data_IF_332679332545
#
_entry.id   IF_332679332545
#
_cell.length_a   1.000
_cell.length_b   1.000
_cell.length_c   1.000
_cell.angle_alpha   90.00
_cell.angle_beta   90.00
_cell.angle_gamma   90.00
#
_symmetry.space_group_name_H-M   'P 1'
#
loop_
_entity.id
_entity.type
_entity.pdbx_description
1 polymer ?
#
# COMPACT_ATOMS: atom_id res chain seq x y z
N UNK A 1 27.49 14.84 -25.06
CA UNK A 1 26.27 15.71 -25.71
C UNK A 1 25.88 15.24 -25.20
N UNK A 2 25.21 16.79 -24.30
CA UNK A 2 24.28 16.46 -23.36
C UNK A 2 22.82 17.19 -23.55
N UNK A 3 21.81 16.17 -23.63
CA UNK A 3 20.53 16.52 -24.01
C UNK A 3 19.64 17.04 -22.96
N UNK A 4 20.45 18.76 -22.86
CA UNK A 4 19.11 19.71 -21.67
C UNK A 4 17.52 19.47 -22.46
N UNK A 5 17.33 18.94 -21.04
CA UNK A 5 15.72 18.80 -21.07
C UNK A 5 15.38 20.06 -20.85
N UNK A 6 14.16 21.09 -21.67
CA UNK A 6 14.15 21.88 -21.82
C UNK A 6 13.06 22.29 -20.11
N UNK A 7 12.34 23.48 -20.43
CA UNK A 7 11.37 24.08 -19.30
C UNK A 7 10.06 23.49 -19.61
N UNK A 8 9.45 22.82 -18.40
CA UNK A 8 8.49 22.17 -18.24
C UNK A 8 7.43 23.62 -18.40
N UNK A 9 6.47 23.07 -19.63
CA UNK A 9 4.89 23.80 -19.58
C UNK A 9 4.10 24.28 -18.25
N UNK A 10 3.96 25.24 -17.85
CA UNK A 10 3.26 25.55 -16.54
C UNK A 10 1.51 24.27 -16.98
N UNK A 11 1.19 23.50 -15.61
CA UNK A 11 -0.11 23.34 -16.14
C UNK A 11 -1.53 24.47 -15.69
N UNK A 12 -2.21 24.37 -16.72
CA UNK A 12 -3.50 25.23 -16.91
C UNK A 12 -4.28 24.99 -15.12
N UNK A 13 -4.64 25.98 -14.51
CA UNK A 13 -5.49 26.09 -13.29
C UNK A 13 -6.39 24.53 -13.92
N UNK A 14 -7.13 23.71 -13.01
CA UNK A 14 -8.11 23.08 -12.98
C UNK A 14 -9.31 24.13 -13.09
N UNK A 15 -10.51 23.76 -13.83
CA UNK A 15 -11.58 24.62 -13.39
C UNK A 15 -12.22 23.62 -12.51
N UNK A 16 -12.44 25.14 -11.32
CA UNK A 16 -13.45 23.99 -10.31
C UNK A 16 -15.08 23.34 -10.30
N UNK A 17 -15.55 23.06 -9.19
CA UNK A 17 -16.65 22.48 -8.99
C UNK A 17 -17.08 21.15 -9.85
N UNK A 18 -17.28 19.74 -9.12
CA UNK A 18 -18.26 18.98 -9.58
C UNK A 18 -19.19 18.32 -8.51
N UNK A 19 -20.25 18.02 -8.11
CA UNK A 19 -21.11 18.55 -7.17
C UNK A 19 -21.05 16.52 -7.37
N UNK A 20 -21.08 16.05 -6.16
CA UNK A 20 -21.28 15.16 -5.53
C UNK A 20 -22.98 14.49 -5.86
N UNK A 21 -23.23 13.34 -6.99
CA UNK A 21 -24.72 13.23 -6.76
C UNK A 21 -24.94 12.63 -5.11
N UNK A 22 -26.27 12.66 -4.95
CA UNK A 22 -27.09 12.18 -3.74
C UNK A 22 -27.26 11.14 -4.40
N UNK A 23 -26.63 9.84 -2.44
CA UNK A 23 -27.11 8.77 -2.29
C UNK A 23 -28.20 7.82 -2.78
N UNK A 24 -27.71 7.02 -3.66
CA UNK A 24 -29.26 5.77 -3.90
C UNK A 24 -29.35 5.02 -2.20
N UNK A 25 -30.61 5.40 -1.56
CA UNK A 25 -30.98 4.28 -0.90
C UNK A 25 -30.37 3.20 -0.67
N UNK A 26 -30.18 2.57 0.69
CA UNK A 26 -29.79 0.58 0.82
C UNK A 26 -30.67 0.17 0.88
N UNK A 27 -30.55 -1.21 0.27
CA UNK A 27 -31.40 -2.27 0.54
C UNK A 27 -30.19 -3.36 0.44
N UNK A 28 -30.40 -4.15 1.93
CA UNK A 28 -28.99 -5.13 1.98
C UNK A 28 -30.01 -6.55 1.82
N UNK A 29 -28.72 -7.37 0.80
CA UNK A 29 -29.51 -8.86 0.89
C UNK A 29 -28.27 -9.54 0.81
N UNK A 30 -28.76 -10.52 2.26
CA UNK A 30 -27.43 -11.50 2.99
C UNK A 30 -27.09 -12.55 1.58
N UNK A 31 -26.13 -13.05 1.71
CA UNK A 31 -25.52 -14.14 1.39
C UNK A 31 -24.44 -14.99 2.20
N UNK A 32 -24.15 -15.41 3.52
CA UNK A 32 -23.82 -16.11 4.07
C UNK A 32 -24.71 -16.05 5.62
N UNK A 33 -25.25 -17.24 5.24
CA UNK A 33 -26.55 -17.85 6.69
C UNK A 33 -25.48 -17.55 7.74
N UNK A 34 -26.22 -17.40 8.97
CA UNK A 34 -26.18 -17.60 10.59
C UNK A 34 -25.65 -16.21 11.35
N UNK A 35 -26.72 -15.97 11.99
CA UNK A 35 -27.20 -15.02 13.77
C UNK A 35 -25.81 -14.47 13.56
N UNK A 36 -25.44 -13.32 13.85
CA UNK A 36 -25.25 -12.43 15.13
C UNK A 36 -25.13 -10.95 14.42
N UNK A 37 -25.56 -10.07 15.25
CA UNK A 37 -24.77 -8.82 15.10
C UNK A 37 -23.19 -8.66 15.09
N UNK A 38 -22.53 -8.10 13.60
CA UNK A 38 -21.37 -8.35 13.98
C UNK A 38 -20.76 -7.00 14.50
N UNK A 39 -20.73 -7.26 15.86
CA UNK A 39 -19.60 -6.72 16.72
C UNK A 39 -18.18 -7.13 15.84
N UNK A 40 -17.74 -5.86 15.19
CA UNK A 40 -16.10 -6.48 14.37
C UNK A 40 -15.11 -7.06 15.77
N UNK A 41 -14.86 -8.63 15.96
CA UNK A 41 -13.66 -8.66 17.13
C UNK A 41 -12.51 -7.80 16.29
N UNK A 42 -12.38 -7.18 17.47
CA UNK A 42 -10.97 -6.30 16.89
C UNK A 42 -9.79 -7.34 17.05
N UNK A 43 -8.94 -6.93 15.90
CA UNK A 43 -7.72 -7.82 15.26
C UNK A 43 -6.63 -7.32 16.46
N UNK A 44 -6.98 -7.79 17.47
CA UNK A 44 -5.80 -7.01 19.06
C UNK A 44 -4.55 -7.93 18.98
N UNK A 45 -4.61 -8.47 18.41
CA UNK A 45 -3.41 -9.87 18.24
C UNK A 45 -2.56 -10.11 17.03
N UNK A 46 -2.94 -8.52 15.60
CA UNK A 46 -2.30 -8.60 15.09
C UNK A 46 -1.95 -7.55 14.55
N UNK A 47 -0.35 -8.10 13.72
CA UNK A 47 -0.23 -6.28 13.32
C UNK A 47 -0.44 -5.94 11.63
N UNK A 48 -0.84 -4.82 11.74
CA UNK A 48 -1.06 -4.09 10.28
C UNK A 48 0.09 -3.37 9.35
N UNK A 49 0.41 -3.63 8.46
CA UNK A 49 0.94 -3.43 7.89
C UNK A 49 0.85 -2.60 6.60
N UNK A 50 0.61 -1.15 6.46
CA UNK A 50 -0.05 -0.03 5.70
C UNK A 50 0.59 1.14 4.89
N UNK A 51 1.10 0.66 3.58
CA UNK A 51 2.23 1.07 2.85
C UNK A 51 1.31 2.36 2.02
N UNK A 52 1.57 3.14 2.91
CA UNK A 52 0.66 4.39 2.11
C UNK A 52 -0.25 4.53 1.39
N UNK A 53 -0.80 5.97 0.87
CA UNK A 53 -1.61 6.45 0.06
C UNK A 53 -3.05 6.19 1.04
N UNK A 54 -3.30 6.40 2.60
CA UNK A 54 -4.30 6.80 3.32
C UNK A 54 -5.30 7.96 2.89
N UNK A 55 -4.71 8.80 2.60
CA UNK A 55 -5.51 10.20 2.34
C UNK A 55 -3.98 11.70 1.63
N UNK A 56 -4.83 12.15 0.52
CA UNK A 56 -4.02 13.62 0.65
C UNK A 56 -4.57 14.77 1.45
N UNK A 57 -5.88 14.18 2.33
CA UNK A 57 -6.20 15.37 3.34
C UNK A 57 -5.61 14.79 4.93
N UNK A 58 -5.44 15.74 5.43
CA UNK A 58 -4.89 15.07 6.74
C UNK A 58 -5.42 14.97 8.24
N UNK A 59 -7.31 15.26 8.04
CA UNK A 59 -7.64 14.65 8.80
C UNK A 59 -8.76 13.57 8.29
N UNK A 60 -8.34 12.70 7.13
CA UNK A 60 -8.83 11.44 7.03
C UNK A 60 -7.40 10.77 7.82
N UNK A 61 -6.67 10.88 6.92
CA UNK A 61 -5.01 10.41 7.20
C UNK A 61 -5.05 10.07 9.12
N UNK A 62 -5.17 10.85 9.83
CA UNK A 62 -5.27 11.15 11.37
C UNK A 62 -6.78 9.95 11.25
N UNK A 63 -8.23 10.36 11.17
CA UNK A 63 -9.08 9.35 11.52
C UNK A 63 -8.80 7.51 10.88
N UNK A 64 -8.11 7.52 9.66
CA UNK A 64 -7.48 6.26 9.34
C UNK A 64 -6.56 6.34 11.02
N UNK A 65 -5.97 6.51 10.98
CA UNK A 65 -4.71 6.17 12.11
C UNK A 65 -5.65 5.78 13.50
N UNK A 66 -6.34 6.57 13.61
CA UNK A 66 -7.48 6.39 15.21
C UNK A 66 -8.03 4.89 14.82
N UNK A 67 -8.99 5.02 13.51
CA UNK A 67 -9.53 3.68 13.34
C UNK A 67 -8.68 2.36 13.40
N UNK A 68 -7.75 2.13 12.76
CA UNK A 68 -6.62 1.10 12.62
C UNK A 68 -5.69 1.13 14.06
N UNK A 69 -5.46 1.95 14.36
CA UNK A 69 -4.74 1.63 15.95
C UNK A 69 -5.74 0.97 17.09
N UNK A 70 -7.21 1.56 17.00
CA UNK A 70 -7.91 0.90 17.73
C UNK A 70 -8.56 -0.48 17.39
N UNK A 71 -8.71 -0.97 16.02
CA UNK A 71 -8.95 -2.14 15.52
C UNK A 71 -7.85 -3.34 15.59
N UNK A 72 -6.28 -3.02 15.34
CA UNK A 72 -5.11 -3.81 15.52
C UNK A 72 -4.17 -3.50 17.02
N UNK A 73 -3.30 -4.71 16.84
CA UNK A 73 -2.67 -4.70 18.23
C UNK A 73 -1.50 -3.59 17.59
N UNK A 74 -1.35 -3.92 16.34
CA UNK A 74 0.34 -2.41 16.30
C UNK A 74 -0.34 -1.99 14.84
N UNK A 75 -0.29 -0.67 14.68
CA UNK A 75 -0.10 -0.28 12.89
C UNK A 75 1.51 -0.06 12.71
N UNK A 76 1.76 -0.56 11.44
CA UNK A 76 2.99 -0.04 11.04
C UNK A 76 2.96 0.74 9.61
N UNK A 77 3.37 1.92 9.30
CA UNK A 77 3.19 2.88 8.30
C UNK A 77 4.29 3.16 7.40
N UNK A 78 4.32 3.43 5.97
CA UNK A 78 5.31 4.72 5.50
C UNK A 78 3.97 5.37 4.75
N UNK A 79 4.21 6.66 4.59
CA UNK A 79 3.69 7.55 4.02
C UNK A 79 3.82 7.45 2.50
N UNK A 80 2.23 7.39 1.98
CA UNK A 80 2.90 7.52 0.22
C UNK A 80 2.75 9.27 -0.68
N UNK A 81 3.09 9.05 -1.83
CA UNK A 81 2.87 9.90 -2.52
C UNK A 81 1.38 11.43 -2.55
N UNK A 82 0.45 10.62 -2.32
CA UNK A 82 -0.48 11.36 -1.84
C UNK A 82 -0.78 11.96 -0.36
N UNK A 83 -0.17 11.48 0.36
CA UNK A 83 -0.33 12.28 1.78
C UNK A 83 0.74 13.22 1.85
N UNK A 84 1.63 13.80 0.46
CA UNK A 84 2.95 15.12 0.92
C UNK A 84 2.04 16.19 -0.35
N UNK A 85 1.01 15.67 -0.79
CA UNK A 85 -0.01 16.64 -1.92
C UNK A 85 -0.37 17.56 -0.87
N UNK A 86 0.11 19.58 -1.41
CA UNK A 86 -0.19 20.67 -0.80
C UNK A 86 -1.54 20.64 -1.57
N UNK A 87 -2.68 20.63 -0.43
CA UNK A 87 -4.18 21.36 -1.17
C UNK A 87 -4.62 22.66 -0.26
N UNK A 88 -6.07 23.40 -1.27
CA UNK A 88 -5.83 24.27 -0.42
C UNK A 88 -6.67 24.27 0.74
N UNK A 89 -7.32 22.84 1.35
CA UNK A 89 -7.38 23.17 3.02
C UNK A 89 -6.30 23.14 3.73
N UNK A 90 -4.99 22.50 2.99
CA UNK A 90 -3.56 22.38 3.98
C UNK A 90 -3.36 23.85 3.73
N UNK A 91 -2.84 24.81 2.57
CA UNK A 91 -2.90 26.06 2.53
C UNK A 91 -3.61 26.96 3.72
N UNK A 92 -4.36 26.81 3.74
CA UNK A 92 -5.74 27.58 4.65
C UNK A 92 -5.61 27.25 6.31
N UNK A 93 -4.82 26.14 6.52
CA UNK A 93 -4.07 25.95 7.93
C UNK A 93 -2.88 25.88 8.16
N UNK A 94 -2.49 27.19 7.23
CA UNK A 94 -1.02 27.36 7.82
C UNK A 94 0.30 26.62 7.19
N UNK A 95 -0.58 25.62 6.35
CA UNK A 95 0.69 24.10 5.56
C UNK A 95 0.79 24.46 4.60
N UNK A 96 1.91 24.48 4.05
CA UNK A 96 2.32 25.32 2.52
C UNK A 96 3.61 24.70 1.68
N UNK A 97 3.94 23.39 2.65
CA UNK A 97 4.96 22.78 1.75
C UNK A 97 4.83 21.48 2.15
N UNK A 98 5.05 20.60 1.38
CA UNK A 98 5.28 19.09 1.69
C UNK A 98 6.20 18.64 2.78
N UNK A 99 7.28 19.03 2.86
CA UNK A 99 8.33 19.17 3.92
C UNK A 99 7.66 19.36 5.59
N UNK A 100 7.05 20.14 5.67
CA UNK A 100 5.94 20.31 6.83
C UNK A 100 5.09 19.43 6.94
N UNK A 101 4.07 19.06 5.69
CA UNK A 101 3.21 18.07 5.94
C UNK A 101 3.47 16.60 6.20
N UNK A 102 4.80 15.87 5.95
CA UNK A 102 5.78 14.80 6.48
C UNK A 102 5.60 15.07 7.32
N UNK A 103 6.17 16.10 8.30
CA UNK A 103 6.75 16.21 9.81
C UNK A 103 4.82 16.04 10.54
N UNK A 104 4.11 17.12 10.35
CA UNK A 104 2.42 16.84 11.00
C UNK A 104 2.11 15.78 11.00
N UNK A 105 2.48 14.41 9.74
CA UNK A 105 1.90 13.24 9.69
C UNK A 105 2.76 12.21 10.49
N UNK A 106 4.24 11.89 10.59
CA UNK A 106 5.01 11.63 11.46
C UNK A 106 4.77 11.86 13.02
N UNK A 107 4.09 13.10 13.16
CA UNK A 107 3.39 13.84 14.59
C UNK A 107 1.93 12.55 14.85
N UNK A 108 1.46 12.69 14.03
CA UNK A 108 0.37 11.58 14.17
C UNK A 108 0.66 10.18 14.41
N UNK A 109 1.50 9.72 13.72
CA UNK A 109 1.88 8.88 13.60
C UNK A 109 2.45 7.98 15.19
N UNK A 110 3.33 9.42 15.85
CA UNK A 110 3.21 8.88 17.45
C UNK A 110 2.15 9.50 18.07
N UNK A 111 1.33 9.93 17.72
CA UNK A 111 0.27 10.10 18.98
C UNK A 111 -0.44 9.07 18.56
N UNK A 112 -0.67 8.56 17.55
CA UNK A 112 -1.76 7.42 17.85
C UNK A 112 -1.08 6.14 17.98
N UNK A 113 0.73 6.06 17.94
CA UNK A 113 1.54 4.55 18.13
C UNK A 113 1.78 3.96 16.83
N UNK A 114 1.34 4.30 15.75
CA UNK A 114 1.87 4.06 14.40
C UNK A 114 3.34 3.87 14.56
N UNK A 115 3.88 2.90 14.01
CA UNK A 115 5.28 2.45 14.14
C UNK A 115 5.88 3.35 12.63
N UNK A 116 7.04 3.20 12.30
CA UNK A 116 7.49 3.83 11.69
C UNK A 116 8.60 4.17 11.18
N UNK A 117 9.67 3.46 12.02
CA UNK A 117 11.28 2.67 12.15
C UNK A 117 11.13 1.50 12.39
N UNK A 118 12.42 0.66 11.90
CA UNK A 118 12.65 -1.37 12.22
C UNK A 118 12.53 -1.38 13.85
N UNK A 119 11.81 -2.56 13.72
CA UNK A 119 11.76 -2.51 15.36
C UNK A 119 12.12 -4.38 14.75
N UNK A 120 12.44 -4.99 16.52
CA UNK A 120 12.64 -6.65 16.24
C UNK A 120 10.73 -6.83 16.95
N UNK A 121 10.18 -7.55 16.28
CA UNK A 121 8.52 -7.84 16.57
C UNK A 121 8.80 -9.39 17.91
N UNK A 122 8.54 -9.41 18.69
CA UNK A 122 8.74 -10.45 19.92
C UNK A 122 9.85 -11.18 19.64
N UNK A 123 10.90 -10.48 19.34
CA UNK A 123 12.37 -11.38 19.10
C UNK A 123 12.63 -12.13 18.07
N UNK A 124 11.62 -12.63 17.08
CA UNK A 124 11.30 -12.99 15.98
C UNK A 124 11.78 -12.82 14.44
N UNK A 125 11.08 -11.37 14.45
CA UNK A 125 11.27 -10.93 12.46
C UNK A 125 11.35 -9.40 13.18
N UNK A 126 12.19 -9.19 12.52
CA UNK A 126 12.41 -7.10 11.94
C UNK A 126 10.92 -6.98 10.92
N UNK A 127 10.90 -6.40 11.62
CA UNK A 127 9.65 -5.25 10.99
C UNK A 127 10.37 -3.84 10.35
N UNK A 128 10.51 -3.60 8.89
CA UNK A 128 11.48 -2.71 8.48
C UNK A 128 10.43 -1.79 7.62
N UNK A 129 10.10 -0.76 8.12
CA UNK A 129 9.73 0.02 7.54
C UNK A 129 10.44 1.56 6.39
N UNK A 130 10.46 1.13 5.55
CA UNK A 130 11.21 2.42 4.61
C UNK A 130 10.71 3.17 3.59
N UNK A 131 10.79 4.70 4.64
CA UNK A 131 10.28 5.91 4.15
C UNK A 131 11.27 5.87 2.84
N UNK A 132 10.41 6.53 1.34
CA UNK A 132 11.21 6.56 0.08
C UNK A 132 9.98 7.43 -0.81
N UNK A 133 10.93 7.33 -2.09
CA UNK A 133 10.41 8.80 -2.61
C UNK A 133 10.67 8.22 -4.18
N UNK A 134 10.09 8.66 -5.28
CA UNK A 134 10.76 8.28 -6.28
C UNK A 134 11.50 9.55 -7.50
N UNK A 135 12.08 8.74 -8.40
CA UNK A 135 12.41 9.47 -9.34
C UNK A 135 12.52 9.12 -11.07
N UNK A 136 12.56 10.40 -12.02
CA UNK A 136 12.29 9.72 -13.15
C UNK A 136 13.28 8.52 -13.91
N UNK A 137 14.38 9.12 -13.81
CA UNK A 137 15.52 8.11 -14.23
C UNK A 137 15.67 6.79 -13.84
N UNK A 138 14.65 6.38 -13.02
CA UNK A 138 14.64 4.70 -12.61
C UNK A 138 13.82 3.94 -13.54
N UNK A 139 12.99 4.77 -14.51
CA UNK A 139 12.13 4.33 -15.57
C UNK A 139 13.53 3.93 -16.62
N UNK A 140 14.20 2.81 -17.12
CA UNK A 140 15.01 2.44 -18.13
C UNK A 140 14.61 1.92 -18.95
N UNK A 141 13.61 1.28 -18.67
CA UNK A 141 12.77 0.70 -20.14
C UNK A 141 12.44 1.75 -21.31
N UNK A 142 12.63 1.62 -22.27
CA UNK A 142 12.25 2.47 -23.65
C UNK A 142 10.76 3.09 -23.61
N UNK A 143 10.99 4.33 -24.12
CA UNK A 143 9.86 5.10 -23.82
C UNK A 143 8.61 4.46 -25.21
N UNK A 144 7.86 4.33 -25.04
CA UNK A 144 7.02 3.98 -26.09
C UNK A 144 5.99 5.07 -26.58
N UNK A 145 6.32 6.31 -25.61
CA UNK A 145 5.34 7.67 -26.48
C UNK A 145 3.74 7.23 -25.36
N UNK A 146 3.09 8.19 -25.08
CA UNK A 146 1.96 7.80 -24.51
C UNK A 146 1.57 8.73 -23.39
N UNK A 147 0.53 8.83 -23.11
CA UNK A 147 0.13 9.66 -22.15
C UNK A 147 0.47 9.37 -20.97
N UNK A 148 0.68 10.54 -19.86
CA UNK A 148 0.88 10.32 -18.52
C UNK A 148 -0.20 10.35 -17.70
N UNK A 149 0.06 9.12 -16.82
CA UNK A 149 -1.04 9.12 -15.62
C UNK A 149 -1.37 10.01 -14.80
N UNK A 150 -2.20 10.83 -15.37
CA UNK A 150 -2.90 12.30 -14.54
C UNK A 150 -2.20 12.23 -13.16
N UNK A 151 -2.98 11.45 -12.26
CA UNK A 151 -3.18 11.15 -10.94
C UNK A 151 -1.57 10.81 -10.25
N UNK A 152 -0.85 10.21 -10.83
CA UNK A 152 0.57 9.49 -10.78
C UNK A 152 2.06 10.64 -10.96
N UNK A 153 1.53 11.35 -11.80
CA UNK A 153 2.30 12.63 -12.11
C UNK A 153 1.86 13.86 -11.48
N UNK A 154 0.47 13.67 -10.75
CA UNK A 154 0.18 15.03 -10.00
C UNK A 154 1.40 15.31 -9.05
N UNK A 155 2.27 14.39 -8.23
CA UNK A 155 3.14 14.83 -7.66
C UNK A 155 4.00 15.99 -8.16
N UNK A 156 4.03 16.35 -8.95
CA UNK A 156 5.27 17.51 -9.75
C UNK A 156 4.53 18.38 -9.65
N UNK A 157 3.24 18.52 -9.80
CA UNK A 157 2.57 19.56 -9.22
C UNK A 157 1.74 20.18 -7.72
N UNK A 158 1.90 19.11 -7.63
CA UNK A 158 0.86 19.04 -5.59
C UNK A 158 1.95 19.10 -4.83
N UNK A 159 2.71 18.21 -5.10
CA UNK A 159 3.86 18.56 -3.89
C UNK A 159 4.81 20.29 -4.10
N UNK A 160 4.96 20.77 -2.99
CA UNK A 160 5.72 21.40 -2.76
C UNK A 160 6.89 21.81 -1.57
N UNK A 161 8.25 21.17 -2.30
CA UNK A 161 9.05 21.26 -1.60
C UNK A 161 10.10 22.53 -1.37
N UNK A 162 10.40 22.95 -0.09
CA UNK A 162 11.54 23.86 0.02
C UNK A 162 12.58 23.97 -0.42
N UNK A 163 13.01 25.20 -1.17
CA UNK A 163 14.71 25.12 -1.42
C UNK A 163 15.67 24.69 -0.76
N UNK A 164 15.08 24.86 0.46
CA UNK A 164 16.66 24.13 1.36
C UNK A 164 16.41 22.43 1.16
N UNK A 165 15.61 21.61 0.48
CA UNK A 165 15.78 20.14 0.62
C UNK A 165 16.05 20.16 -0.55
N UNK A 166 17.31 18.90 -0.21
CA UNK A 166 18.07 18.80 -1.64
C UNK A 166 17.23 17.80 -2.52
N UNK A 167 16.88 18.59 -4.33
CA UNK A 167 16.59 18.06 -5.21
C UNK A 167 14.57 18.53 -5.59
N UNK A 168 14.91 19.66 -4.49
CA UNK A 168 13.12 20.62 -4.69
C UNK A 168 13.77 21.23 -6.19
N UNK A 169 14.95 21.88 -6.47
CA UNK A 169 14.71 22.48 -8.04
C UNK A 169 15.19 21.64 -9.05
N UNK A 170 15.02 20.39 -9.19
CA UNK A 170 15.04 19.29 -9.52
C UNK A 170 13.93 18.50 -9.68
N UNK A 171 12.84 18.70 -10.75
CA UNK A 171 12.13 18.33 -11.02
C UNK A 171 12.18 16.80 -11.45
N UNK A 172 11.45 15.57 -10.78
CA UNK A 172 11.72 14.06 -11.40
C UNK A 172 13.21 14.13 -11.13
N UNK A 173 14.10 14.72 -10.50
CA UNK A 173 15.28 14.01 -10.45
C UNK A 173 15.77 13.26 -8.88
N UNK A 174 16.90 12.76 -9.30
CA UNK A 174 16.88 12.00 -7.87
C UNK A 174 17.36 12.50 -6.38
N UNK A 175 17.39 13.31 -6.41
CA UNK A 175 17.97 14.59 -4.97
C UNK A 175 16.68 14.06 -4.11
N UNK A 176 15.60 14.30 -4.27
CA UNK A 176 14.70 13.75 -3.33
C UNK A 176 14.59 12.50 -3.05
N UNK A 177 14.64 11.46 -4.34
CA UNK A 177 14.56 10.21 -3.39
C UNK A 177 16.10 9.43 -2.95
N UNK A 178 16.91 10.34 -3.16
CA UNK A 178 18.25 10.42 -1.89
C UNK A 178 17.68 10.97 -0.44
N UNK A 179 17.33 12.13 -0.40
CA UNK A 179 17.23 12.78 0.76
C UNK A 179 15.71 11.92 1.43
N UNK A 180 14.74 11.54 0.82
CA UNK A 180 14.17 10.33 1.78
C UNK A 180 14.84 9.28 2.40
N UNK A 181 15.39 8.59 1.31
CA UNK A 181 16.45 7.44 1.85
C UNK A 181 17.61 7.68 2.94
N UNK A 182 17.67 9.01 2.99
CA UNK A 182 18.51 9.43 4.35
C UNK A 182 17.98 9.64 5.48
N UNK A 183 16.62 9.24 5.47
CA UNK A 183 15.84 9.67 6.39
C UNK A 183 15.59 8.76 7.58
N UNK A 184 15.76 7.33 6.55
CA UNK A 184 15.91 6.35 7.04
C UNK A 184 17.50 5.27 7.83
N UNK A 185 18.20 6.48 7.87
CA UNK A 185 19.49 6.28 8.51
C UNK A 185 19.24 6.57 10.29
N UNK A 186 20.05 5.97 10.91
CA UNK A 186 19.76 5.98 12.73
C UNK A 186 19.09 4.79 13.53
N UNK A 187 18.04 5.14 14.27
CA UNK A 187 17.60 4.21 15.44
C UNK A 187 16.75 2.96 14.25
N UNK A 188 17.46 1.82 14.55
CA UNK A 188 17.12 0.29 14.51
C UNK A 188 17.42 0.20 12.89
N UNK A 189 17.81 0.78 12.12
CA UNK A 189 18.32 0.80 10.62
C UNK A 189 19.42 -0.59 11.11
N UNK A 190 20.74 0.01 11.65
CA UNK A 190 21.73 -0.54 11.58
C UNK A 190 21.61 -1.74 12.51
N UNK A 191 20.96 -2.13 13.25
CA UNK A 191 20.56 -3.45 14.28
C UNK A 191 19.49 -3.99 13.56
N UNK A 192 19.20 -3.81 12.21
CA UNK A 192 18.00 -4.40 11.30
C UNK A 192 18.90 -5.26 10.55
N UNK A 193 20.02 -4.49 10.15
CA UNK A 193 21.13 -5.02 9.36
C UNK A 193 21.95 -5.84 9.80
N UNK A 194 22.34 -5.91 10.86
CA UNK A 194 23.14 -6.79 11.83
C UNK A 194 22.21 -7.66 12.22
N UNK A 195 20.91 -8.20 12.24
CA UNK A 195 19.83 -8.90 12.34
C UNK A 195 19.73 -9.84 11.65
N UNK A 196 19.79 -9.54 10.13
CA UNK A 196 18.95 -10.12 9.22
C UNK A 196 19.67 -11.65 8.91
N UNK A 197 20.63 -11.94 9.54
CA UNK A 197 21.33 -13.37 9.32
C UNK A 197 20.21 -14.28 10.77
N UNK A 198 19.53 -13.69 11.20
CA UNK A 198 19.32 -14.62 12.48
C UNK A 198 17.70 -14.09 13.06
N UNK A 199 17.34 -13.73 12.47
CA UNK A 199 15.77 -14.00 12.49
C UNK A 199 15.43 -13.13 11.03
N UNK A 200 13.80 -13.73 10.83
CA UNK A 200 13.07 -13.40 9.67
C UNK A 200 12.93 -11.72 9.65
N UNK A 201 13.02 -11.49 7.99
CA UNK A 201 12.94 -9.82 7.88
C UNK A 201 11.70 -9.30 7.03
N UNK A 202 10.63 -8.60 7.58
CA UNK A 202 9.38 -7.87 6.73
C UNK A 202 9.65 -6.62 7.11
N UNK A 203 10.29 -6.30 4.99
CA UNK A 203 10.13 -4.66 5.02
C UNK A 203 8.75 -4.48 3.95
N UNK A 204 8.83 -2.82 4.31
CA UNK A 204 7.58 -2.27 3.20
C UNK A 204 8.51 -0.78 2.90
N UNK A 205 7.91 -0.64 1.68
CA UNK A 205 7.92 0.91 1.38
C UNK A 205 6.28 1.45 0.72
N UNK A 206 6.47 2.25 0.41
CA UNK A 206 5.15 2.82 -0.37
C UNK A 206 5.16 2.61 -1.81
N UNK A 207 6.48 2.98 -2.46
CA UNK A 207 7.00 2.79 -3.77
C UNK A 207 7.57 1.80 -4.20
N UNK A 208 8.19 1.04 -5.57
CA UNK A 208 8.27 0.23 -6.03
C UNK A 208 9.57 -0.05 -5.06
N UNK A 209 10.42 -0.98 -5.30
CA UNK A 209 11.34 -1.13 -5.25
C UNK A 209 12.51 -1.92 -6.07
N UNK A 210 11.62 -2.43 -7.30
CA UNK A 210 12.37 -2.90 -8.53
C UNK A 210 11.45 -3.00 -9.51
N UNK A 211 12.12 -2.71 -10.83
CA UNK A 211 10.94 -2.62 -11.63
C UNK A 211 10.40 -3.91 -12.65
N UNK A 212 11.10 -5.26 -12.05
CA UNK A 212 10.10 -6.14 -12.47
C UNK A 212 8.94 -6.42 -11.43
N UNK A 213 8.87 -5.73 -10.94
CA UNK A 213 7.31 -5.78 -9.99
C UNK A 213 6.25 -4.98 -10.78
N UNK A 214 6.26 -4.26 -12.05
CA UNK A 214 5.45 -3.22 -12.94
C UNK A 214 4.99 -4.27 -13.99
N UNK A 215 4.02 -4.07 -14.48
CA UNK A 215 4.07 -5.08 -16.10
C UNK A 215 4.71 -3.95 -16.91
N UNK A 216 5.31 -4.69 -18.05
CA UNK A 216 5.65 -3.90 -18.99
C UNK A 216 4.82 -2.74 -19.89
N UNK A 217 5.39 -1.65 -20.45
CA UNK A 217 5.27 -0.49 -20.79
C UNK A 217 4.06 -1.02 -21.91
N UNK A 218 4.01 -1.64 -22.74
CA UNK A 218 3.36 -2.46 -24.03
C UNK A 218 2.14 -2.69 -23.51
N UNK A 219 1.56 -3.54 -21.87
CA UNK A 219 0.57 -3.76 -21.59
C UNK A 219 0.54 -2.77 -20.38
N UNK A 220 0.45 -1.33 -20.55
CA UNK A 220 0.02 -0.08 -19.92
C UNK A 220 -0.99 0.56 -20.03
N UNK A 221 -2.26 1.45 -20.00
CA UNK A 221 -2.99 2.18 -20.65
C UNK A 221 -2.12 3.49 -20.77
N UNK A 222 -1.04 3.85 -19.36
CA UNK A 222 -0.03 5.12 -19.34
C UNK A 222 2.12 4.40 -19.31
N UNK A 223 1.95 4.61 -19.88
CA UNK A 223 3.24 3.34 -20.33
C UNK A 223 4.41 4.58 -19.64
N UNK A 224 4.36 5.92 -19.42
CA UNK A 224 4.70 6.64 -18.47
C UNK A 224 5.16 6.46 -16.92
N UNK A 225 4.09 5.34 -16.31
CA UNK A 225 3.91 5.17 -15.05
C UNK A 225 5.13 4.79 -14.47
N UNK A 226 5.90 4.14 -14.92
CA UNK A 226 7.63 3.43 -14.21
C UNK A 226 8.41 4.54 -13.76
N UNK A 227 8.75 6.27 -14.50
CA UNK A 227 8.94 7.05 -14.08
C UNK A 227 8.54 7.83 -13.17
N UNK A 228 7.04 7.65 -12.18
CA UNK A 228 6.80 7.79 -11.09
C UNK A 228 6.80 6.48 -9.98
N UNK A 229 7.47 5.63 -10.03
CA UNK A 229 7.15 4.47 -9.26
C UNK A 229 8.14 3.78 -8.55
N UNK A 230 9.11 4.42 -8.60
CA UNK A 230 10.60 4.25 -7.72
C UNK A 230 11.55 4.52 -7.81
N UNK A 231 12.87 4.24 -6.84
CA UNK A 231 14.51 4.47 -7.17
C UNK A 231 15.26 3.90 -6.51
N UNK A 232 16.65 4.45 -7.14
CA UNK A 232 17.72 3.59 -7.12
C UNK A 232 18.30 3.27 -5.48
N UNK A 233 17.63 4.68 -5.00
CA UNK A 233 18.34 4.39 -3.43
C UNK A 233 16.97 3.78 -3.05
N UNK A 234 15.97 3.22 -3.03
CA UNK A 234 14.86 2.38 -2.25
C UNK A 234 15.49 0.48 -2.89
N UNK A 235 15.82 0.38 -4.19
CA UNK A 235 16.31 -0.46 -4.81
C UNK A 235 17.74 -0.97 -4.11
N UNK A 236 18.61 -0.17 -3.98
CA UNK A 236 20.11 -0.18 -3.22
C UNK A 236 19.92 -0.96 -1.73
N UNK A 237 18.78 0.04 -0.67
CA UNK A 237 18.45 -0.42 0.49
C UNK A 237 17.60 -1.77 0.62
N UNK A 238 16.26 -1.85 -0.17
CA UNK A 238 16.04 -3.22 0.09
C UNK A 238 16.81 -4.63 -0.70
N UNK A 239 17.66 -4.01 -1.69
CA UNK A 239 18.76 -4.84 -2.01
C UNK A 239 19.69 -5.34 -0.68
N UNK A 240 20.20 -4.48 -0.25
CA UNK A 240 21.13 -4.39 1.16
C UNK A 240 20.55 -5.87 2.00
N UNK A 241 19.08 -5.18 2.03
CA UNK A 241 18.14 -5.79 3.42
C UNK A 241 18.24 -7.34 3.23
N UNK A 242 18.12 -7.61 1.63
CA UNK A 242 17.67 -9.21 1.73
C UNK A 242 16.45 -9.72 2.29
N UNK A 243 15.16 -8.54 2.54
CA UNK A 243 14.20 -9.38 3.71
C UNK A 243 13.49 -10.38 2.41
N UNK A 244 13.22 -11.36 3.64
CA UNK A 244 12.20 -12.64 2.94
C UNK A 244 10.67 -12.09 2.70
N UNK A 245 10.19 -10.99 3.13
CA UNK A 245 9.16 -10.41 2.64
C UNK A 245 9.46 -9.17 2.50
N UNK A 246 8.62 -8.73 1.13
CA UNK A 246 8.70 -6.91 1.08
C UNK A 246 7.36 -6.77 0.93
N UNK A 247 6.77 -5.67 1.24
CA UNK A 247 5.41 -5.42 1.12
C UNK A 247 5.78 -3.87 0.04
N UNK A 248 4.50 -3.40 -0.90
CA UNK A 248 4.90 -2.21 -1.66
C UNK A 248 3.61 -2.16 -2.13
N UNK A 249 3.13 -0.81 -2.64
CA UNK A 249 1.85 -0.07 -2.73
C UNK A 249 2.21 1.07 -4.30
N UNK A 250 1.41 1.86 -4.21
CA UNK A 250 1.39 2.99 -5.48
C UNK A 250 0.80 2.35 -6.79
N UNK A 251 1.19 1.48 -7.25
CA UNK A 251 0.90 1.37 -8.76
C UNK A 251 -0.71 0.80 -8.90
N UNK A 252 -1.00 0.24 -8.31
CA UNK A 252 -2.41 0.06 -8.29
C UNK A 252 -2.29 -1.35 -8.97
N UNK A 253 -1.64 -2.38 -9.10
CA UNK A 253 -1.61 -3.86 -9.58
C UNK A 253 -1.58 -4.83 -8.22
N UNK A 254 -2.14 -5.73 -8.01
CA UNK A 254 -2.00 -6.96 -7.19
C UNK A 254 -0.64 -7.32 -7.53
N UNK A 255 0.03 -7.72 -6.71
CA UNK A 255 1.72 -8.64 -7.05
C UNK A 255 2.01 -9.65 -5.67
N UNK A 256 2.34 -10.72 -6.35
CA UNK A 256 2.95 -12.17 -5.39
C UNK A 256 3.91 -12.67 -5.97
N UNK A 257 4.87 -12.59 -5.94
CA UNK A 257 6.20 -12.77 -6.55
C UNK A 257 7.38 -12.73 -6.01
N UNK A 258 8.24 -13.78 -6.02
CA UNK A 258 9.77 -14.17 -5.42
C UNK A 258 11.04 -14.10 -6.68
N UNK A 259 11.35 -12.81 -5.90
CA UNK A 259 12.92 -12.68 -7.48
C UNK A 259 14.02 -12.20 -6.58
N UNK A 260 15.53 -13.40 -6.74
CA UNK A 260 16.51 -13.30 -6.09
C UNK A 260 16.35 -13.32 -4.48
N UNK A 261 15.02 -14.23 -4.04
CA UNK A 261 14.97 -15.15 -2.57
C UNK A 261 13.81 -14.43 -1.96
N UNK A 262 13.50 -12.87 -2.26
CA UNK A 262 12.67 -11.85 -1.68
C UNK A 262 11.22 -12.09 -2.16
N UNK A 263 10.38 -12.66 -1.35
CA UNK A 263 9.08 -12.59 -1.50
C UNK A 263 8.23 -10.80 -1.59
N UNK A 264 8.27 -10.40 -2.84
CA UNK A 264 7.46 -8.97 -3.22
C UNK A 264 5.92 -9.37 -3.01
N UNK A 265 4.79 -8.91 -2.19
CA UNK A 265 3.44 -8.52 -2.12
C UNK A 265 3.18 -7.24 -2.09
N UNK A 266 2.07 -6.81 -3.28
CA UNK A 266 1.21 -5.44 -3.42
C UNK A 266 -0.03 -5.93 -2.87
N UNK A 267 -0.80 -5.54 -2.38
CA UNK A 267 -2.16 -5.85 -1.97
C UNK A 267 -2.96 -4.75 -1.98
N UNK A 268 -2.93 -3.95 -3.34
CA UNK A 268 -4.05 -2.30 -3.23
C UNK A 268 -5.19 -2.35 -3.17
N UNK A 269 -5.83 -1.30 -2.04
CA UNK A 269 -6.67 -1.18 -2.00
C UNK A 269 -8.07 -0.53 -3.14
N UNK A 270 -6.79 0.34 -3.68
CA UNK A 270 -7.12 1.35 -4.88
C UNK A 270 -8.59 2.13 -4.42
N UNK A 271 -9.13 2.65 -5.28
CA UNK A 271 -10.09 3.57 -5.35
C UNK A 271 -11.14 2.85 -5.74
N UNK A 272 -12.53 3.11 -5.44
CA UNK A 272 -13.99 2.21 -5.50
C UNK A 272 -13.60 1.99 -7.44
N UNK A 273 -13.83 3.06 -7.70
CA UNK A 273 -14.18 2.81 -9.11
C UNK A 273 -12.81 1.88 -9.77
N UNK A 274 -11.89 1.65 -9.37
CA UNK A 274 -10.64 0.69 -9.49
C UNK A 274 -11.15 -0.46 -9.45
N UNK A 275 -11.46 -0.55 -8.34
CA UNK A 275 -12.24 -1.85 -8.00
C UNK A 275 -13.44 -2.54 -8.33
N UNK A 276 -14.57 -1.60 -8.94
CA UNK A 276 -15.42 -1.94 -10.01
C UNK A 276 -14.68 -2.02 -11.22
N UNK A 277 -14.10 -1.68 -12.06
CA UNK A 277 -14.08 -1.57 -13.25
C UNK A 277 -12.59 -2.59 -13.83
N UNK A 278 -11.44 -2.79 -12.96
CA UNK A 278 -10.26 -3.97 -13.61
C UNK A 278 -10.07 -4.92 -11.79
N UNK A 279 -11.19 -5.37 -11.34
CA UNK A 279 -11.43 -6.69 -10.20
C UNK A 279 -10.03 -7.13 -10.11
N UNK A 280 -9.73 -7.78 -11.98
CA UNK A 280 -8.94 -9.03 -11.97
C UNK A 280 -7.04 -8.61 -12.35
N UNK A 281 -6.91 -7.33 -12.43
CA UNK A 281 -5.82 -6.79 -11.89
C UNK A 281 -5.03 -6.44 -10.56
N UNK A 282 -6.34 -6.06 -9.54
CA UNK A 282 -6.30 -5.80 -8.12
C UNK A 282 -6.67 -6.93 -7.05
N UNK A 283 -7.08 -8.12 -7.44
CA UNK A 283 -7.01 -9.27 -6.75
C UNK A 283 -5.89 -10.31 -6.16
N UNK A 284 -6.09 -10.12 -4.85
CA UNK A 284 -5.09 -11.79 -4.57
C UNK A 284 -5.63 -12.55 -4.16
N UNK A 285 -4.82 -13.67 -4.43
CA UNK A 285 -5.86 -15.30 -3.97
C UNK A 285 -7.08 -15.47 -4.23
N UNK A 286 -7.81 -14.80 -5.34
CA UNK A 286 -9.25 -15.33 -5.08
C UNK A 286 -9.25 -15.52 -6.71
N UNK A 287 -10.08 -17.01 -6.80
CA UNK A 287 -10.42 -17.91 -7.80
C UNK A 287 -11.54 -17.45 -8.73
N UNK A 288 -12.55 -17.19 -8.02
CA UNK A 288 -13.56 -16.73 -9.00
C UNK A 288 -13.93 -15.46 -8.31
N UNK A 289 -14.10 -14.44 -9.53
CA UNK A 289 -13.45 -13.29 -9.43
C UNK A 289 -15.23 -12.81 -9.62
N UNK A 290 -16.28 -13.43 -10.75
CA UNK A 290 -17.66 -13.13 -10.16
C UNK A 290 -18.84 -12.40 -8.98
N UNK A 291 -17.80 -13.27 -7.98
CA UNK A 291 -19.09 -13.33 -6.76
C UNK A 291 -18.56 -12.46 -5.77
N UNK A 292 -17.23 -12.14 -5.62
CA UNK A 292 -16.76 -11.13 -4.98
C UNK A 292 -17.27 -9.73 -4.92
N UNK A 293 -17.86 -9.33 -3.57
CA UNK A 293 -18.31 -7.89 -3.79
C UNK A 293 -17.12 -6.91 -3.39
N UNK A 294 -16.33 -5.75 -4.62
CA UNK A 294 -15.70 -4.94 -4.12
C UNK A 294 -15.67 -3.79 -3.64
N UNK A 295 -16.72 -3.69 -2.12
CA UNK A 295 -16.74 -3.17 -0.74
C UNK A 295 -16.47 -4.08 -0.08
N UNK A 296 -16.00 -5.83 0.03
CA UNK A 296 -15.48 -6.44 1.44
C UNK A 296 -13.79 -6.40 0.30
N UNK A 297 -13.07 -5.65 0.81
CA UNK A 297 -11.40 -5.75 1.09
C UNK A 297 -10.71 -5.83 2.24
N UNK A 298 -10.30 -7.13 2.33
CA UNK A 298 -9.98 -7.77 3.92
C UNK A 298 -8.19 -7.54 3.43
N UNK A 299 -7.61 -7.21 4.54
CA UNK A 299 -6.01 -7.14 4.56
C UNK A 299 -5.40 -8.88 4.21
N UNK A 300 -4.74 -8.73 3.49
CA UNK A 300 -3.74 -9.72 3.21
C UNK A 300 -3.07 -10.42 4.46
N UNK A 301 -3.15 -11.61 4.66
CA UNK A 301 -2.24 -12.25 5.36
C UNK A 301 -1.13 -12.62 4.95
N UNK A 302 0.51 -11.74 5.23
CA UNK A 302 1.55 -12.40 5.21
C UNK A 302 2.58 -13.14 5.74
N UNK A 303 2.55 -13.32 7.00
CA UNK A 303 2.98 -13.81 7.88
C UNK A 303 2.31 -14.15 9.15
N UNK A 304 2.78 -15.40 9.24
CA UNK A 304 2.17 -16.25 10.62
C UNK A 304 3.02 -16.70 11.41
N UNK A 305 2.86 -15.91 13.14
CA UNK A 305 3.85 -15.93 14.15
C UNK A 305 3.53 -17.33 15.13
N UNK A 306 4.52 -18.26 15.24
CA UNK A 306 4.45 -19.38 15.82
C UNK A 306 4.71 -18.53 17.31
N UNK A 307 3.63 -17.95 18.06
CA UNK A 307 3.63 -17.49 19.37
C UNK A 307 3.26 -18.50 20.59
N UNK A 308 4.50 -19.06 21.15
CA UNK A 308 4.63 -19.85 22.13
C UNK A 308 2.85 -19.24 22.86
N UNK A 309 2.22 -19.96 23.96
CA UNK A 309 1.87 -19.54 24.72
C UNK A 309 2.08 -18.61 25.63
N UNK A 310 3.00 -18.46 26.09
CA UNK A 310 3.40 -17.72 26.72
C UNK A 310 3.81 -16.30 26.15
N UNK A 311 3.88 -16.38 24.75
CA UNK A 311 4.65 -15.30 24.41
C UNK A 311 3.05 -14.66 23.74
N UNK A 312 1.50 -15.15 23.38
CA UNK A 312 0.67 -14.89 23.11
C UNK A 312 0.24 -14.09 24.28
N UNK A 313 0.27 -14.69 25.05
CA UNK A 313 -0.38 -13.80 26.50
C UNK A 313 0.51 -12.52 27.29
N UNK A 314 2.13 -12.48 26.66
CA UNK A 314 2.31 -11.68 27.06
C UNK A 314 2.21 -10.36 25.79
N UNK A 315 2.00 -10.43 24.34
CA UNK A 315 1.63 -9.17 23.43
C UNK A 315 0.50 -9.07 23.49
N UNK A 316 -0.78 -9.93 23.98
CA UNK A 316 -2.15 -9.75 24.08
C UNK A 316 -2.23 -8.62 25.55
N UNK A 317 -1.59 -8.92 26.68
CA UNK A 317 -1.15 -8.18 27.42
C UNK A 317 -0.77 -6.75 27.26
N UNK A 318 0.51 -6.90 26.82
CA UNK A 318 1.58 -5.51 26.28
C UNK A 318 0.10 -4.35 25.74
N UNK A 319 -0.92 -5.61 24.93
CA UNK A 319 -1.54 -4.25 23.78
C UNK A 319 -3.03 -3.58 24.68
N UNK A 320 -3.49 -4.80 25.50
CA UNK A 320 -4.52 -3.80 26.39
C UNK A 320 -4.05 -2.89 27.41
N UNK A 321 -2.94 -3.20 27.90
CA UNK A 321 -2.45 -2.28 29.07
C UNK A 321 -2.17 -0.77 27.86
N UNK A 322 -1.67 -1.02 26.93
CA UNK A 322 -1.53 0.29 26.09
C UNK A 322 -2.73 0.94 25.74
N UNK A 323 -3.58 0.47 25.24
CA UNK A 323 -4.95 0.52 24.99
C UNK A 323 -5.63 2.15 26.09
N UNK A 324 -5.53 0.77 26.92
CA UNK A 324 -6.31 1.39 28.61
C UNK A 324 -5.24 2.67 28.93
N UNK A 325 -4.49 2.68 28.59
CA UNK A 325 -3.58 3.90 28.96
C UNK A 325 -3.58 4.97 28.22
N UNK A 326 -3.92 5.10 26.70
CA UNK A 326 -4.27 5.60 25.80
C UNK A 326 -5.79 6.30 26.01
N UNK A 327 -6.61 5.45 27.14
CA UNK A 327 -7.79 6.42 26.41
C UNK A 327 -8.77 5.55 25.74
N UNK A 328 -8.84 4.40 25.36
CA UNK A 328 -9.32 3.89 23.87
C UNK A 328 -9.89 2.77 24.74
N UNK A 329 -11.25 3.23 25.05
CA UNK A 329 -12.07 1.89 25.27
C UNK A 329 -12.14 1.25 24.35
N UNK A 330 -12.02 0.12 25.09
CA UNK A 330 -12.49 -1.29 25.07
C UNK A 330 -13.96 -1.14 24.91
N UNK A 331 -14.68 -1.51 23.91
CA UNK A 331 -15.91 -2.17 24.29
C UNK A 331 -15.87 -3.20 24.23
N UNK A 332 -15.67 -3.86 25.41
CA UNK A 332 -15.29 -5.55 25.78
C UNK A 332 -17.37 -5.69 25.21
N UNK A 333 -17.98 -6.96 25.69
CA UNK A 333 -19.40 -7.21 25.86
C UNK A 333 -19.88 -7.41 27.79
N UNK A 334 -20.86 -6.30 27.48
CA UNK A 334 -21.52 -6.46 28.07
C UNK A 334 -21.74 -5.37 29.56
N UNK A 335 -22.79 -4.38 29.26
CA UNK A 335 -23.87 -3.54 30.19
C UNK A 335 -23.52 -2.42 31.04
N UNK A 336 -24.08 -1.81 30.21
CA UNK A 336 -24.55 -0.40 31.85
C UNK A 336 -25.93 -1.15 31.64
N UNK A 337 -26.38 -1.40 32.77
CA UNK A 337 -27.18 -0.34 33.69
C UNK A 337 -27.02 -1.21 34.98
N UNK A 338 -26.70 -0.21 35.99
CA UNK A 338 -26.18 -0.04 36.89
C UNK A 338 -27.22 -1.35 38.30
N UNK A 339 -26.26 -1.51 39.39
CA UNK A 339 -26.31 -2.09 40.66
C UNK A 339 -24.91 -1.31 41.34
N UNK A 340 -25.42 -1.31 42.52
CA UNK A 340 -24.37 -0.94 43.42
C UNK A 340 -22.94 -2.44 44.07
N UNK A 341 -21.73 -2.23 44.12
CA UNK A 341 -21.04 -2.73 44.71
C UNK A 341 -20.66 -3.92 44.94
N UNK A 342 -19.34 -4.32 44.89
CA UNK A 342 -19.03 -5.53 45.29
C UNK A 342 -17.25 -5.74 44.27
N UNK A 343 -16.11 -5.96 45.04
CA UNK A 343 -15.00 -6.19 44.78
C UNK A 343 -15.23 -8.15 44.75
N UNK A 344 -14.86 -8.92 43.30
CA UNK A 344 -14.81 -9.65 43.30
C UNK A 344 -14.16 -10.39 42.18
N UNK A 345 -13.21 -11.68 42.12
CA UNK A 345 -12.17 -12.44 41.38
C UNK A 345 -12.69 -12.24 39.94
N UNK A 346 -12.22 -12.91 38.79
CA UNK A 346 -12.17 -13.02 37.51
C UNK A 346 -12.23 -14.61 37.52
N UNK A 347 -13.84 -14.71 36.32
CA UNK A 347 -14.05 -16.35 36.30
C UNK A 347 -13.65 -16.26 34.40
N UNK A 348 -12.65 -16.94 33.86
CA UNK A 348 -12.39 -17.25 32.16
C UNK A 348 -13.54 -18.07 32.04
N UNK A 349 -14.05 -18.09 30.33
CA UNK A 349 -14.56 -18.46 29.71
C UNK A 349 -13.64 -19.35 28.90
N UNK A 350 -13.37 -20.97 29.13
CA UNK A 350 -12.84 -22.05 28.17
C UNK A 350 -13.85 -22.17 27.05
N UNK A 351 -13.20 -22.04 25.47
CA UNK A 351 -13.24 -22.26 24.57
C UNK A 351 -12.82 -21.93 23.46
N UNK A 352 -11.36 -22.68 23.28
CA UNK A 352 -10.76 -21.87 22.48
C UNK A 352 -10.97 -23.59 20.59
N UNK A 353 -11.68 -22.75 19.88
CA UNK A 353 -11.61 -23.75 18.62
C UNK A 353 -10.33 -23.85 18.20
N UNK A 354 -9.59 -24.69 19.00
CA UNK A 354 -8.19 -25.25 18.24
C UNK A 354 -9.03 -26.37 16.69
N UNK A 355 -8.98 -25.71 15.46
CA UNK A 355 -8.37 -26.88 14.20
C UNK A 355 -7.55 -27.65 14.57
N UNK A 356 -7.67 -28.97 15.02
CA UNK A 356 -6.70 -29.72 14.66
C UNK A 356 -5.72 -30.08 13.25
N UNK A 357 -4.72 -30.16 13.09
CA UNK A 357 -3.83 -30.74 12.28
C UNK A 357 -3.70 -32.44 12.35
N UNK A 358 -4.17 -32.74 10.87
CA UNK A 358 -4.21 -33.80 10.39
C UNK A 358 -2.53 -34.24 9.88
N UNK A 359 -1.88 -35.27 10.34
CA UNK A 359 -0.63 -35.97 10.31
C UNK A 359 -0.13 -35.90 9.29
N UNK A 360 1.37 -35.79 8.76
CA UNK A 360 2.35 -36.72 8.18
C UNK A 360 2.05 -38.08 7.85
N UNK A 361 1.91 -38.32 6.62
CA UNK A 361 2.96 -39.19 6.18
C UNK A 361 2.75 -39.96 4.23
N UNK A 362 3.90 -39.53 3.82
CA UNK A 362 4.03 -40.34 2.27
C UNK A 362 5.07 -39.91 1.83
N UNK A 363 5.91 -40.30 1.41
CA UNK A 363 6.98 -39.81 0.47
C UNK A 363 6.58 -40.38 -0.80
N UNK A 364 6.60 -38.98 -1.80
CA UNK A 364 6.84 -39.04 -3.03
C UNK A 364 7.08 -38.20 -4.20
N UNK A 365 8.11 -37.81 -4.93
CA UNK A 365 8.44 -37.09 -6.20
C UNK A 365 8.46 -35.50 -6.13
N UNK A 366 9.51 -34.48 -6.67
CA UNK A 366 9.78 -33.25 -7.05
C UNK A 366 9.11 -32.73 -8.08
N UNK A 367 8.64 -31.23 -7.58
CA UNK A 367 8.74 -29.82 -8.17
C UNK A 367 7.38 -29.11 -7.29
N UNK A 368 7.92 -28.40 -7.16
CA UNK A 368 7.46 -27.16 -6.84
C UNK A 368 5.96 -26.73 -5.03
N UNK A 369 6.85 -27.28 -4.40
CA UNK A 369 6.22 -26.88 -3.06
C UNK A 369 6.99 -26.73 -2.16
N UNK A 370 6.44 -25.11 -1.10
CA UNK A 370 6.88 -25.00 0.26
C UNK A 370 8.42 -23.87 0.11
N UNK A 371 8.73 -22.92 -0.85
CA UNK A 371 9.23 -21.67 -0.18
C UNK A 371 8.95 -21.80 1.50
N UNK A 372 9.81 -22.33 2.24
CA UNK A 372 9.87 -21.93 3.37
C UNK A 372 11.48 -21.90 4.28
N UNK A 373 12.46 -20.55 3.81
CA UNK A 373 13.43 -20.45 4.71
C UNK A 373 13.25 -19.68 5.84
N UNK A 374 12.05 -19.69 6.42
CA UNK A 374 11.70 -18.50 7.29
C UNK A 374 12.28 -19.30 8.70
N UNK A 375 13.08 -18.59 9.49
CA UNK A 375 13.84 -19.15 10.70
C UNK A 375 12.72 -18.86 11.99
N UNK A 376 11.96 -18.21 12.09
CA UNK A 376 10.92 -17.65 13.06
C UNK A 376 9.04 -18.17 13.07
N UNK A 377 8.69 -18.23 11.78
CA UNK A 377 7.09 -18.09 11.39
C UNK A 377 7.14 -19.30 10.14
N UNK A 378 5.65 -18.47 9.87
CA UNK A 378 5.12 -19.46 8.50
C UNK A 378 4.66 -18.17 7.06
N UNK A 379 5.01 -18.91 6.20
CA UNK A 379 4.59 -18.11 5.31
C UNK A 379 3.09 -18.45 4.74
N UNK A 380 2.00 -17.95 4.47
CA UNK A 380 0.74 -18.15 3.75
C UNK A 380 1.43 -18.47 2.48
N UNK A 381 0.58 -19.42 2.05
CA UNK A 381 0.68 -20.06 0.54
C UNK A 381 0.65 -18.73 -0.82
N UNK A 382 1.38 -18.89 -2.02
CA UNK A 382 1.35 -17.74 -2.85
C UNK A 382 0.13 -17.41 -2.78
N UNK A 383 -0.45 -16.05 -2.91
CA UNK A 383 -1.49 -15.32 -3.83
C UNK A 383 -1.67 -15.12 -5.00
N UNK A 384 -2.54 -15.75 -5.48
CA UNK A 384 -2.79 -15.26 -7.21
C UNK A 384 -3.10 -14.27 -7.28
N UNK A 385 -2.05 -13.65 -8.23
CA UNK A 385 -2.11 -12.28 -8.88
C UNK A 385 -2.42 -12.51 -10.42
N UNK A 386 -2.92 -11.45 -11.08
CA UNK A 386 -3.04 -11.48 -12.50
C UNK A 386 -1.76 -11.67 -13.41
N UNK A 387 -0.64 -10.37 -12.89
CA UNK A 387 0.10 -10.33 -13.54
C UNK A 387 1.82 -10.84 -13.15
N UNK A 388 1.43 -11.21 -11.91
CA UNK A 388 2.60 -12.16 -10.86
C UNK A 388 2.82 -13.68 -11.59
N UNK A 389 1.03 -14.20 -11.40
CA UNK A 389 0.82 -15.12 -12.40
C UNK A 389 1.43 -15.25 -14.24
N UNK A 390 1.14 -14.38 -14.75
CA UNK A 390 1.41 -13.86 -16.28
C UNK A 390 2.96 -14.57 -16.51
N UNK A 391 3.87 -13.43 -15.70
CA UNK A 391 5.06 -13.20 -15.60
C UNK A 391 6.30 -14.36 -14.54
N UNK A 392 5.49 -15.98 -13.94
CA UNK A 392 5.66 -17.02 -13.92
C UNK A 392 6.18 -17.59 -15.31
N UNK A 393 5.10 -17.67 -15.86
CA UNK A 393 5.07 -18.56 -17.54
C UNK A 393 5.66 -18.11 -18.89
N UNK A 394 5.59 -16.29 -18.78
CA UNK A 394 5.73 -15.52 -19.82
C UNK A 394 7.57 -14.75 -19.52
N UNK A 395 8.31 -14.70 -19.68
CA UNK A 395 9.81 -14.10 -19.95
C UNK A 395 9.42 -12.12 -19.76
N UNK A 396 10.23 -11.49 -19.29
CA UNK A 396 9.69 -10.07 -18.96
C UNK A 396 10.83 -9.67 -20.69
N UNK A 397 10.13 -9.05 -21.59
CA UNK A 397 10.61 -8.33 -22.68
C UNK A 397 10.19 -6.82 -23.00
N UNK A 398 11.07 -6.03 -21.64
CA UNK A 398 10.81 -4.43 -21.68
C UNK A 398 11.27 -3.65 -23.26
N UNK A 399 11.96 -4.51 -23.87
CA UNK A 399 12.56 -4.06 -25.35
C UNK A 399 11.35 -4.28 -26.18
N UNK A 400 10.65 -4.45 -25.94
CA UNK A 400 9.06 -4.63 -26.89
C UNK A 400 8.58 -3.75 -26.84
N UNK A 401 8.36 -2.78 -27.83
CA UNK A 401 7.59 -1.18 -27.44
C UNK A 401 6.13 -1.58 -28.50
N UNK A 402 6.30 -2.39 -28.98
CA UNK A 402 4.60 -2.84 -29.62
C UNK A 402 3.44 -2.98 -28.78
N UNK A 403 2.83 -2.33 -28.50
CA UNK A 403 1.47 -1.94 -28.17
C UNK A 403 0.33 -3.33 -27.94
N UNK A 404 0.11 -3.77 -26.62
CA UNK A 404 -0.77 -5.00 -27.19
C UNK A 404 -2.09 -5.33 -27.22
N UNK A 405 -2.31 -6.09 -27.84
CA UNK A 405 -3.68 -5.68 -28.68
C UNK A 405 -4.17 -4.87 -28.35
N UNK A 406 -4.76 -5.30 -26.79
CA UNK A 406 -6.09 -4.20 -25.95
C UNK A 406 -5.94 -3.03 -25.68
N UNK A 407 -4.47 -3.10 -25.93
CA UNK A 407 -3.99 -1.30 -25.13
C UNK A 407 -3.93 -0.76 -26.70
N UNK A 408 -3.94 -0.70 -28.05
CA UNK A 408 -3.72 -0.47 -29.37
C UNK A 408 -5.01 -0.13 -29.72
N UNK A 409 -6.36 -0.76 -29.61
CA UNK A 409 -7.64 -0.88 -29.64
C UNK A 409 -8.08 0.35 -28.39
N UNK A 410 -7.50 0.49 -27.56
CA UNK A 410 -7.91 1.76 -26.31
C UNK A 410 -7.27 2.81 -26.66
N UNK A 411 -6.40 2.80 -27.17
CA UNK A 411 -5.87 3.94 -27.71
C UNK A 411 -6.73 4.72 -29.59
N UNK A 412 -6.69 3.20 -30.11
CA UNK A 412 -7.59 4.02 -31.40
C UNK A 412 -8.90 4.74 -30.99
N UNK A 413 -9.56 3.74 -30.19
CA UNK A 413 -10.53 4.71 -29.49
C UNK A 413 -10.93 5.79 -28.92
N UNK A 414 -9.70 6.01 -28.42
CA UNK A 414 -9.71 7.66 -27.65
C UNK A 414 -9.21 8.85 -28.39
N UNK A 415 -8.36 7.99 -29.49
CA UNK A 415 -8.11 8.90 -30.62
C UNK A 415 -9.85 9.28 -31.36
N UNK A 416 -10.08 8.54 -31.90
CA UNK A 416 -12.18 8.58 -32.61
C UNK A 416 -12.51 9.52 -31.98
N UNK A 417 -12.97 9.30 -29.93
CA UNK A 417 -13.61 10.05 -29.17
C UNK A 417 -12.78 11.56 -29.41
N UNK A 418 -11.78 11.78 -29.05
CA UNK A 418 -11.31 13.02 -29.38
C UNK A 418 -11.29 13.80 -30.76
N UNK A 419 -11.64 13.25 -31.62
CA UNK A 419 -11.79 14.09 -32.96
C UNK A 419 -13.41 13.91 -32.66
N UNK A 420 -13.89 12.94 -32.49
CA UNK A 420 -15.60 13.87 -32.26
C UNK A 420 -15.95 14.60 -31.63
N UNK A 421 -15.45 15.13 -30.38
CA UNK A 421 -15.80 15.74 -29.66
C UNK A 421 -14.65 17.60 -29.86
N UNK A 422 -13.67 17.44 -30.81
CA UNK A 422 -13.60 18.70 -31.70
C UNK A 422 -14.07 19.13 -32.75
N UNK A 423 -14.74 18.02 -33.28
CA UNK A 423 -16.05 18.23 -34.45
C UNK A 423 -16.85 18.81 -34.29
N UNK A 424 -17.37 18.32 -33.14
CA UNK A 424 -18.83 18.84 -32.11
C UNK A 424 -18.41 20.37 -31.70
N UNK A 425 -17.44 20.44 -31.11
CA UNK A 425 -16.58 21.92 -30.57
C UNK A 425 -16.99 23.09 -31.89
N UNK A 426 -16.33 22.50 -32.77
CA UNK A 426 -16.21 23.59 -33.95
C UNK A 426 -16.85 23.65 -34.50
N UNK A 427 -17.95 22.59 -34.90
CA UNK A 427 -19.82 22.96 -34.96
C UNK A 427 -20.51 23.80 -34.75
N UNK A 428 -20.27 23.75 -33.12
CA UNK A 428 -20.96 24.53 -31.85
C UNK A 428 -20.40 26.08 -32.12
N UNK A 429 -19.12 25.86 -32.98
CA UNK A 429 -18.54 27.86 -32.33
C UNK A 429 -18.75 28.49 -33.94
N UNK A 430 -18.81 27.40 -34.77
CA UNK A 430 -19.19 27.91 -36.11
C UNK A 430 -20.56 28.24 -36.72
N UNK A 431 -21.70 28.01 -35.44
CA UNK A 431 -23.17 28.30 -35.87
C UNK A 431 -23.38 29.50 -34.60
N UNK A 432 -22.35 30.28 -33.90
CA UNK A 432 -22.60 31.38 -33.69
C UNK A 432 -22.38 32.17 -34.09
N UNK A 433 -21.27 32.37 -35.46
CA UNK A 433 -21.09 33.55 -36.17
C UNK A 433 -21.72 33.88 -37.52
#
# INVERSE_FOLDING_TARGET
MDAVCGPYPAYPAQPHAWEVPAEPSQTLVHGVSGDSEHHRTPCVDDVLLFAGDASDKLENVEWAFQTLASAFGMVVYVPGNHELWVRPVDRARGLHDSAAKLDQIQGLCREYDVRTRPFLLHGTAWVVPLLSWHHASWDREPGMGGKRHAWAFSDYSACVWPDSIPGAGSVGGPGLARWFDAKNEGEGWAAALAGVREHDVISMSHFLPREELLPEKRFLFFPELPSVSGSDALQARVTALRPDIHIFGHTHFAWDATLDGTRYIQAPLCSFRERSRRLQTLRLGLKDLKSVDPATWLPALIYEFPLDATGAQRAACAIRKRAVEQGIAFVGPGHAHGLDGVAGSCPLPTTCGLREYPGQAGRESRAGQGWSFLKGGAMPPTYTAAWSEYYRRCERDPTNTEPAPWVAKAQERRKQRAARSRAANSAATGAES
#
